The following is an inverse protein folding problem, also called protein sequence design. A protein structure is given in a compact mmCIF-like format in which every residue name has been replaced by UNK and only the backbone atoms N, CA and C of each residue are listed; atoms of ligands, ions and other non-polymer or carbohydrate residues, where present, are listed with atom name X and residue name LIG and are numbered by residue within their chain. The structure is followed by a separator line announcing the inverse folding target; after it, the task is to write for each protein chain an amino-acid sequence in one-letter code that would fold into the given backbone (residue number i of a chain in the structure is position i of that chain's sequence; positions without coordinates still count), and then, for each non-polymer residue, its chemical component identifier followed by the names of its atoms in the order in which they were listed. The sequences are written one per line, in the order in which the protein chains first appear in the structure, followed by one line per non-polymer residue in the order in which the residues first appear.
data_IF_356123912177
#
_entry.id   IF_356123912177
#
_cell.length_a   1.000
_cell.length_b   1.000
_cell.length_c   1.000
_cell.angle_alpha   90.00
_cell.angle_beta   90.00
_cell.angle_gamma   90.00
#
_symmetry.space_group_name_H-M   'P 1'
#
loop_
_entity.id
_entity.type
_entity.pdbx_description
1 polymer ?
#
# COMPACT_ATOMS: atom_id res chain seq x y z
N UNK A 1 -11.11 -100.06 42.67
CA UNK A 1 -11.60 -99.16 41.19
C UNK A 1 -11.81 -101.10 40.12
N UNK A 2 -12.40 -100.85 39.37
CA UNK A 2 -12.61 -101.44 38.24
C UNK A 2 -12.02 -100.90 37.32
N UNK A 3 -10.67 -101.88 36.64
CA UNK A 3 -10.72 -101.23 34.92
C UNK A 3 -11.47 -100.55 34.09
N UNK A 4 -12.78 -101.24 33.71
CA UNK A 4 -13.65 -100.58 33.29
C UNK A 4 -14.46 -99.24 33.51
N UNK A 5 -14.49 -99.38 34.62
CA UNK A 5 -14.57 -97.38 35.64
C UNK A 5 -13.51 -96.52 35.19
N UNK A 6 -12.33 -96.80 34.56
CA UNK A 6 -11.52 -96.00 34.77
C UNK A 6 -10.93 -96.22 33.28
N UNK A 7 -11.72 -96.66 32.37
CA UNK A 7 -11.76 -96.45 31.03
C UNK A 7 -13.01 -95.44 30.19
N UNK A 8 -13.87 -95.92 31.35
CA UNK A 8 -15.25 -94.90 30.53
C UNK A 8 -14.77 -93.63 31.37
N UNK A 9 -13.84 -93.25 32.53
CA UNK A 9 -13.56 -92.00 32.89
C UNK A 9 -12.32 -91.77 31.66
N UNK A 10 -11.00 -92.58 31.46
CA UNK A 10 -10.36 -91.77 30.11
C UNK A 10 -11.55 -91.92 28.69
N UNK A 11 -12.19 -92.20 28.22
CA UNK A 11 -13.40 -92.02 26.92
C UNK A 11 -14.17 -90.63 27.53
N UNK A 12 -14.49 -90.46 28.43
CA UNK A 12 -15.01 -89.17 28.44
C UNK A 12 -14.85 -87.92 29.18
N UNK A 13 -13.32 -87.87 29.53
CA UNK A 13 -11.79 -86.73 29.48
C UNK A 13 -11.80 -86.67 28.17
N UNK A 14 -11.24 -87.60 27.28
CA UNK A 14 -10.59 -87.49 25.85
C UNK A 14 -11.98 -86.79 25.08
N UNK A 15 -13.23 -87.10 25.37
CA UNK A 15 -14.08 -86.46 24.55
C UNK A 15 -14.37 -84.82 24.66
N UNK A 16 -14.37 -84.61 26.02
CA UNK A 16 -14.25 -83.03 26.68
C UNK A 16 -13.40 -82.64 26.34
N UNK A 17 -12.05 -82.98 26.46
CA UNK A 17 -10.84 -82.54 25.82
C UNK A 17 -11.09 -82.05 24.69
N UNK A 18 -11.67 -82.97 23.15
CA UNK A 18 -11.34 -83.03 22.09
C UNK A 18 -12.75 -81.67 21.56
N UNK A 19 -13.61 -81.88 22.69
CA UNK A 19 -14.44 -80.40 22.44
C UNK A 19 -13.92 -79.35 22.92
N UNK A 20 -13.31 -78.96 23.74
CA UNK A 20 -12.50 -78.07 24.31
C UNK A 20 -11.37 -77.75 23.18
N UNK A 21 -10.60 -78.37 22.85
CA UNK A 21 -9.42 -77.99 21.81
C UNK A 21 -10.25 -77.71 20.26
N UNK A 22 -11.80 -78.01 19.43
CA UNK A 22 -12.33 -77.92 18.83
C UNK A 22 -13.25 -75.85 19.19
N UNK A 23 -13.35 -75.81 19.87
CA UNK A 23 -14.07 -74.55 20.48
C UNK A 23 -13.07 -73.75 20.60
N UNK A 24 -11.99 -74.16 21.13
CA UNK A 24 -10.64 -73.38 20.96
C UNK A 24 -10.03 -72.57 19.49
N UNK A 25 -10.08 -73.91 18.36
CA UNK A 25 -10.05 -73.46 17.56
C UNK A 25 -10.87 -72.54 17.03
N UNK A 26 -11.93 -73.29 17.18
CA UNK A 26 -13.07 -72.10 16.47
C UNK A 26 -12.82 -71.08 17.17
N UNK A 27 -12.58 -70.56 18.16
CA UNK A 27 -12.06 -69.38 18.98
C UNK A 27 -10.98 -68.68 17.94
N UNK A 28 -9.87 -69.29 18.22
CA UNK A 28 -8.80 -68.83 16.84
C UNK A 28 -9.24 -68.15 15.54
N UNK A 29 -9.61 -68.85 14.93
CA UNK A 29 -10.18 -68.59 13.59
C UNK A 29 -10.78 -67.32 13.99
N UNK A 30 -12.19 -66.95 14.61
CA UNK A 30 -13.05 -66.44 14.88
C UNK A 30 -11.88 -64.81 15.03
N UNK A 31 -10.61 -64.78 16.02
CA UNK A 31 -10.04 -63.97 16.18
C UNK A 31 -9.16 -63.42 15.28
N UNK A 32 -8.65 -64.31 13.98
CA UNK A 32 -8.38 -63.94 13.08
C UNK A 32 -9.00 -63.22 11.78
N UNK A 33 -9.82 -63.77 11.54
CA UNK A 33 -11.03 -62.87 11.00
C UNK A 33 -11.11 -61.74 11.37
N UNK A 34 -11.15 -61.37 12.50
CA UNK A 34 -11.48 -60.53 13.19
C UNK A 34 -10.61 -59.19 12.73
N UNK A 35 -9.54 -59.65 13.36
CA UNK A 35 -8.14 -59.16 13.29
C UNK A 35 -7.89 -58.43 11.87
N UNK A 36 -8.15 -59.38 10.88
CA UNK A 36 -8.17 -58.97 9.55
C UNK A 36 -9.37 -57.73 8.84
N UNK A 37 -10.47 -57.51 9.29
CA UNK A 37 -11.12 -56.57 9.33
C UNK A 37 -10.41 -55.25 10.12
N UNK A 38 -10.43 -55.34 10.87
CA UNK A 38 -10.05 -54.40 11.69
C UNK A 38 -8.95 -53.59 11.60
N UNK A 39 -7.48 -54.58 10.93
CA UNK A 39 -6.37 -53.91 9.72
C UNK A 39 -7.22 -53.19 8.51
N UNK A 40 -8.24 -54.01 7.88
CA UNK A 40 -8.81 -53.32 6.65
C UNK A 40 -9.23 -52.19 7.03
N UNK A 41 -10.51 -51.76 8.14
CA UNK A 41 -10.86 -50.86 8.48
C UNK A 41 -10.00 -49.99 8.63
N UNK A 42 -8.35 -49.92 9.85
CA UNK A 42 -7.40 -48.98 10.06
C UNK A 42 -6.86 -48.45 8.58
N UNK A 43 -6.70 -49.32 7.76
CA UNK A 43 -6.33 -48.95 6.62
C UNK A 43 -7.33 -48.00 5.49
N UNK A 44 -8.18 -48.35 5.41
CA UNK A 44 -9.21 -47.68 4.88
C UNK A 44 -9.47 -45.80 5.93
N UNK A 45 -9.61 -45.72 6.78
CA UNK A 45 -9.46 -44.64 7.63
C UNK A 45 -8.18 -43.79 7.65
N UNK A 46 -6.63 -44.51 7.71
CA UNK A 46 -5.69 -43.80 7.57
C UNK A 46 -5.94 -43.18 5.97
N UNK A 47 -6.67 -43.72 4.59
CA UNK A 47 -6.60 -43.42 3.51
C UNK A 47 -7.61 -42.11 3.54
N UNK A 48 -8.83 -41.98 4.19
CA UNK A 48 -9.85 -41.07 4.33
C UNK A 48 -8.69 -39.98 4.63
N UNK A 49 -8.55 -40.34 6.33
CA UNK A 49 -7.98 -39.40 6.83
C UNK A 49 -6.77 -38.23 5.62
N UNK A 50 -6.12 -38.87 5.32
CA UNK A 50 -5.09 -38.13 4.27
C UNK A 50 -5.88 -37.15 3.12
N UNK A 51 -7.01 -38.19 2.45
CA UNK A 51 -7.62 -37.42 1.25
C UNK A 51 -8.09 -36.11 2.15
N UNK A 52 -8.80 -36.22 3.56
CA UNK A 52 -9.44 -34.87 4.18
C UNK A 52 -8.34 -34.20 4.52
N UNK A 53 -7.29 -34.33 4.86
CA UNK A 53 -6.09 -33.58 5.08
C UNK A 53 -5.82 -32.70 4.31
N UNK A 54 -5.41 -33.33 3.09
CA UNK A 54 -5.24 -32.33 1.44
C UNK A 54 -6.01 -31.79 1.17
N UNK A 55 -7.51 -31.92 1.35
CA UNK A 55 -8.76 -31.49 0.59
C UNK A 55 -8.56 -29.45 1.89
N UNK A 56 -8.57 -30.30 3.54
CA UNK A 56 -8.65 -29.43 4.30
C UNK A 56 -7.52 -27.92 4.22
N UNK A 57 -5.74 -28.88 3.77
CA UNK A 57 -5.11 -28.13 3.42
C UNK A 57 -5.04 -27.06 1.99
N UNK A 58 -5.88 -27.84 1.03
CA UNK A 58 -6.11 -26.69 -0.44
C UNK A 58 -7.00 -25.73 -0.09
N UNK A 59 -8.22 -26.01 0.80
CA UNK A 59 -9.22 -25.06 0.92
C UNK A 59 -8.72 -24.65 1.95
N UNK A 60 -7.45 -24.06 2.58
CA UNK A 60 -6.84 -23.20 3.65
C UNK A 60 -6.03 -22.11 2.57
N UNK A 61 -5.40 -22.79 2.08
CA UNK A 61 -4.34 -22.71 0.95
C UNK A 61 -5.58 -20.88 -0.15
N UNK A 62 -6.40 -21.94 -0.39
CA UNK A 62 -7.04 -21.37 -1.48
C UNK A 62 -7.99 -20.19 -1.16
N UNK A 63 -8.40 -20.41 0.05
CA UNK A 63 -8.88 -19.09 0.43
C UNK A 63 -8.12 -17.84 1.21
N UNK A 64 -7.33 -18.43 1.78
CA UNK A 64 -5.73 -17.59 1.88
C UNK A 64 -5.44 -16.54 0.70
N UNK A 65 -5.10 -17.46 -0.31
CA UNK A 65 -4.61 -16.93 -1.40
C UNK A 65 -5.26 -15.75 -1.95
N UNK A 66 -6.99 -16.49 -2.10
CA UNK A 66 -8.08 -15.49 -2.49
C UNK A 66 -8.26 -14.33 -1.44
N UNK A 67 -8.36 -13.84 -0.43
CA UNK A 67 -8.44 -12.67 0.54
C UNK A 67 -6.62 -12.03 0.05
N UNK A 68 -5.39 -12.55 0.14
CA UNK A 68 -4.38 -11.73 -0.49
C UNK A 68 -4.45 -11.39 -2.01
N UNK A 69 -5.08 -11.64 -2.77
CA UNK A 69 -5.57 -11.24 -4.08
C UNK A 69 -6.54 -9.99 -3.88
N UNK A 70 -7.50 -10.14 -3.40
CA UNK A 70 -8.16 -8.96 -2.83
C UNK A 70 -7.89 -7.94 -2.34
N UNK A 71 -6.86 -8.09 -1.28
CA UNK A 71 -5.83 -6.95 -0.71
C UNK A 71 -5.29 -6.28 -1.67
N UNK A 72 -4.45 -7.32 -2.28
CA UNK A 72 -3.26 -6.86 -3.40
C UNK A 72 -4.24 -5.74 -4.60
N UNK A 73 -5.23 -6.48 -5.00
CA UNK A 73 -5.95 -5.85 -6.15
C UNK A 73 -7.00 -4.16 -5.32
N UNK A 74 -7.15 -4.38 -3.94
CA UNK A 74 -7.11 -2.85 -3.33
C UNK A 74 -6.30 -2.00 -3.01
N UNK A 75 -5.34 -2.80 -2.62
CA UNK A 75 -4.26 -1.61 -2.53
C UNK A 75 -3.63 -1.00 -4.04
N UNK A 76 -3.50 -1.58 -4.43
CA UNK A 76 -3.09 -1.30 -6.20
C UNK A 76 -4.10 -0.34 -6.67
N UNK A 77 -5.73 -0.33 -6.77
CA UNK A 77 -6.51 0.78 -7.20
C UNK A 77 -6.17 2.09 -6.37
N UNK A 78 -6.11 1.63 -4.92
CA UNK A 78 -5.43 3.02 -4.54
C UNK A 78 -4.44 4.06 -4.64
N UNK A 79 -3.64 2.86 -4.64
CA UNK A 79 -2.12 3.64 -4.97
C UNK A 79 -2.49 3.86 -6.22
N UNK A 80 -3.18 3.38 -7.51
CA UNK A 80 -2.85 4.07 -8.61
C UNK A 80 -4.17 5.63 -8.70
N UNK A 81 -5.20 5.49 -7.68
CA UNK A 81 -5.64 6.62 -7.66
C UNK A 81 -5.31 7.75 -7.39
N UNK A 82 -4.62 7.42 -6.52
CA UNK A 82 -3.51 8.34 -5.59
C UNK A 82 -2.90 9.17 -6.32
N UNK A 83 -1.92 8.11 -7.02
CA UNK A 83 -0.88 8.67 -7.93
C UNK A 83 -1.80 9.31 -8.85
N UNK A 84 -2.50 9.10 -9.51
CA UNK A 84 -3.49 9.94 -10.59
C UNK A 84 -3.66 10.91 -10.40
N UNK A 85 -4.04 11.52 -8.94
CA UNK A 85 -4.69 12.84 -8.47
C UNK A 85 -3.25 13.26 -8.21
N UNK A 86 -2.19 12.92 -7.87
CA UNK A 86 -1.08 13.36 -7.09
C UNK A 86 -0.42 14.58 -8.47
N UNK A 87 -0.65 13.74 -9.76
CA UNK A 87 -0.08 13.80 -11.06
C UNK A 87 -1.22 15.29 -11.50
N UNK A 88 -2.17 14.95 -11.56
CA UNK A 88 -3.61 16.13 -11.89
C UNK A 88 -2.99 17.25 -10.96
N UNK A 89 -2.51 17.41 -9.75
CA UNK A 89 -2.44 18.77 -8.98
C UNK A 89 -1.19 19.24 -8.94
N UNK A 90 -0.20 18.45 -9.50
CA UNK A 90 1.05 19.02 -9.73
C UNK A 90 0.93 19.10 -11.52
N UNK A 91 0.48 18.73 -12.45
CA UNK A 91 -0.52 19.61 -13.40
C UNK A 91 -0.33 21.24 -13.47
N UNK A 92 -1.63 20.73 -12.69
CA UNK A 92 -2.64 22.07 -12.22
C UNK A 92 -1.65 23.71 -11.34
N UNK A 93 -0.43 22.72 -10.87
CA UNK A 93 0.61 23.80 -9.79
C UNK A 93 1.41 24.53 -10.88
N UNK A 94 2.14 23.34 -12.08
CA UNK A 94 2.84 23.46 -12.87
C UNK A 94 2.23 24.82 -13.88
N UNK A 95 0.97 24.46 -14.62
CA UNK A 95 -0.27 25.52 -14.80
C UNK A 95 -0.09 26.87 -14.59
N UNK A 96 0.13 27.12 -13.70
CA UNK A 96 -0.65 27.90 -12.74
C UNK A 96 1.24 28.83 -12.44
N UNK A 97 2.11 28.55 -12.06
CA UNK A 97 3.43 28.85 -12.43
C UNK A 97 3.72 29.28 -13.64
N UNK A 98 3.67 28.89 -14.89
CA UNK A 98 3.91 29.42 -15.79
C UNK A 98 3.05 30.32 -15.91
N UNK A 99 1.86 30.65 -15.68
CA UNK A 99 0.61 31.53 -16.41
C UNK A 99 1.07 32.65 -15.48
N UNK A 100 1.68 32.79 -13.91
CA UNK A 100 2.28 33.55 -12.43
C UNK A 100 3.55 34.27 -13.53
N UNK A 101 4.25 33.58 -13.91
CA UNK A 101 5.62 33.93 -14.78
C UNK A 101 5.89 34.42 -16.10
N UNK A 102 4.21 34.30 -16.31
CA UNK A 102 4.48 34.90 -18.11
C UNK A 102 3.91 36.38 -17.61
N UNK A 103 2.64 36.10 -16.68
CA UNK A 103 2.20 38.00 -16.24
C UNK A 103 2.94 38.81 -15.93
N UNK A 104 4.02 37.97 -15.05
CA UNK A 104 5.15 39.15 -14.02
C UNK A 104 6.02 39.15 -15.47
N UNK A 105 6.41 38.60 -15.92
CA UNK A 105 7.36 38.94 -17.40
C UNK A 105 6.91 40.46 -18.15
N UNK A 106 5.66 40.49 -18.61
CA UNK A 106 4.88 40.91 -19.39
C UNK A 106 4.17 42.77 -18.55
N UNK A 107 4.50 42.78 -17.14
CA UNK A 107 4.53 43.60 -16.45
C UNK A 107 5.67 44.30 -16.44
N UNK A 108 7.06 43.24 -16.02
CA UNK A 108 8.31 44.32 -16.17
C UNK A 108 8.40 44.57 -17.59
N UNK A 109 8.10 43.61 -18.78
CA UNK A 109 8.37 44.54 -20.01
C UNK A 109 7.46 45.64 -20.08
N UNK A 110 6.17 45.90 -19.59
CA UNK A 110 5.24 47.14 -19.73
C UNK A 110 6.23 48.23 -19.12
N UNK A 111 6.44 48.00 -17.69
CA UNK A 111 7.34 49.07 -16.94
C UNK A 111 8.30 49.73 -17.55
N UNK A 112 9.35 48.55 -18.20
CA UNK A 112 10.24 48.78 -19.02
C UNK A 112 10.26 49.93 -19.91
N UNK A 113 8.95 49.28 -20.58
CA UNK A 113 9.07 50.32 -21.76
C UNK A 113 8.62 51.76 -21.76
N UNK A 114 7.51 51.94 -20.52
CA UNK A 114 7.07 53.32 -19.90
C UNK A 114 8.17 53.90 -19.72
N UNK A 115 9.12 53.36 -18.73
CA UNK A 115 10.49 53.98 -18.38
C UNK A 115 10.99 54.63 -19.33
N UNK A 116 11.14 53.60 -20.16
CA UNK A 116 11.64 54.41 -21.71
C UNK A 116 11.62 55.31 -22.55
N UNK A 117 10.15 55.36 -23.06
CA UNK A 117 8.59 56.11 -23.05
C UNK A 117 8.88 57.60 -22.64
N UNK A 118 8.97 57.37 -20.99
CA UNK A 118 8.78 58.79 -20.34
C UNK A 118 10.45 59.54 -20.30
N UNK A 119 11.35 58.62 -20.69
CA UNK A 119 12.73 59.23 -20.48
C UNK A 119 13.03 59.67 -21.97
N UNK A 120 12.51 58.89 -23.09
CA UNK A 120 12.61 59.36 -24.55
C UNK A 120 12.13 60.91 -24.47
N UNK A 121 10.60 60.96 -24.14
CA UNK A 121 9.88 62.02 -24.33
C UNK A 121 10.63 63.07 -23.49
N UNK A 122 10.92 62.94 -22.11
CA UNK A 122 11.79 63.95 -21.49
C UNK A 122 13.14 64.67 -22.61
N UNK A 123 14.14 63.81 -22.96
CA UNK A 123 14.81 64.04 -23.73
C UNK A 123 14.83 64.75 -24.32
N UNK A 124 14.07 64.49 -25.75
CA UNK A 124 12.99 64.53 -26.59
C UNK A 124 12.56 66.60 -26.34
N UNK A 125 12.13 66.83 -25.65
CA UNK A 125 11.52 67.95 -25.41
C UNK A 125 12.53 68.85 -23.91
N UNK A 126 13.55 68.34 -23.82
CA UNK A 126 14.57 68.48 -22.83
C UNK A 126 14.01 69.19 -22.01
N UNK A 127 13.37 68.50 -21.27
CA UNK A 127 12.29 68.76 -19.89
C UNK A 127 12.69 68.95 -18.70
N UNK A 128 13.74 67.79 -18.50
CA UNK A 128 15.11 67.54 -17.43
C UNK A 128 15.76 69.10 -17.66
N UNK A 129 16.35 69.33 -18.89
CA UNK A 129 17.41 70.20 -18.83
C UNK A 129 16.71 71.95 -18.53
N UNK A 130 15.19 71.87 -18.92
CA UNK A 130 14.79 73.00 -18.81
C UNK A 130 14.45 73.04 -17.36
N UNK A 131 14.08 71.91 -16.83
CA UNK A 131 13.75 72.63 -15.39
C UNK A 131 14.71 72.60 -14.64
N UNK A 132 15.66 72.21 -14.69
CA UNK A 132 17.59 72.19 -14.03
C UNK A 132 17.87 73.87 -14.30
N UNK A 133 17.37 74.43 -15.30
CA UNK A 133 18.06 76.03 -15.77
C UNK A 133 16.62 76.80 -14.62
N UNK A 134 15.34 76.24 -14.99
CA UNK A 134 14.55 77.30 -13.74
C UNK A 134 14.90 76.78 -12.67
N UNK A 135 15.27 76.07 -12.21
CA UNK A 135 15.81 75.41 -10.77
C UNK A 135 16.91 76.76 -10.29
N UNK A 136 18.11 76.75 -11.35
CA UNK A 136 19.64 77.45 -10.93
C UNK A 136 19.18 78.76 -11.13
N UNK A 137 18.00 79.68 -11.94
CA UNK A 137 17.57 80.39 -11.57
C UNK A 137 17.31 81.13 -10.95
N UNK A 138 16.41 80.38 -9.81
CA UNK A 138 15.25 80.89 -9.02
C UNK A 138 16.10 80.73 -7.48
N UNK A 139 16.88 79.46 -7.63
CA UNK A 139 17.91 79.67 -6.01
C UNK A 139 19.17 80.64 -6.50
N UNK A 140 19.74 81.47 -7.67
CA UNK A 140 19.90 82.54 -7.85
C UNK A 140 19.78 83.11 -7.35
N UNK A 141 18.23 83.79 -7.54
CA UNK A 141 17.35 85.17 -7.38
C UNK A 141 17.52 85.16 -6.08
N UNK A 142 16.72 84.20 -5.14
CA UNK A 142 16.31 83.54 -4.11
C UNK A 142 17.90 83.98 -2.89
N UNK A 143 18.98 83.89 -3.80
CA UNK A 143 19.99 84.19 -3.29
C UNK A 143 20.70 85.31 -2.90
N UNK A 144 20.68 86.15 -4.00
CA UNK A 144 20.54 87.65 -4.50
C UNK A 144 19.67 88.35 -3.35
N UNK A 145 18.30 88.21 -2.98
CA UNK A 145 17.77 88.87 -2.61
C UNK A 145 17.67 88.57 -0.85
N UNK A 146 18.06 87.43 -0.22
CA UNK A 146 18.57 87.12 0.92
C UNK A 146 20.04 88.07 1.23
N UNK A 147 20.76 87.96 -0.12
CA UNK A 147 22.12 88.85 0.36
C UNK A 147 21.96 90.54 0.30
N UNK A 148 20.73 90.88 -0.46
CA UNK A 148 20.57 91.94 -0.38
C UNK A 148 19.57 92.31 0.93
N UNK A 149 19.26 91.48 1.88
CA UNK A 149 18.44 91.79 2.77
C UNK A 149 19.68 91.93 4.30
N UNK A 150 20.59 90.80 4.03
CA UNK A 150 21.66 90.95 4.89
C UNK A 150 21.96 92.50 4.91
N UNK A 151 22.47 93.05 3.81
CA UNK A 151 22.74 94.08 3.39
C UNK A 151 22.19 95.54 3.73
N UNK A 152 20.60 95.13 3.93
CA UNK A 152 19.91 96.31 4.82
C UNK A 152 19.84 96.38 5.89
N UNK A 153 20.01 94.87 6.52
CA UNK A 153 20.29 94.79 8.51
C UNK A 153 21.77 94.92 8.74
N UNK A 154 22.39 95.56 7.76
CA UNK A 154 23.80 96.33 8.55
C UNK A 154 23.62 97.68 8.04
#
# INVERSE_FOLDING_TARGET
MNLDALFQQIQFTEKQAREKRCLIQQAKLNISRSCEKINQIKEELSTAKMKLETEVSWCVCSKHNNEMHYIYKYMTHCFRSRFINALKKKASATKYHSTKKTGTRKMTEEEDNFTKEVTEFNNEYGLTSNRELLIKKKIKTELNDLENEIALLK
#
